data_IF_743422432527
#
_entry.id   IF_743422432527
#
_cell.length_a   1.000
_cell.length_b   1.000
_cell.length_c   1.000
_cell.angle_alpha   90.00
_cell.angle_beta   90.00
_cell.angle_gamma   90.00
#
_symmetry.space_group_name_H-M   'P 1'
#
loop_
_entity.id
_entity.type
_entity.pdbx_description
1 polymer ?
#
# COMPACT_ATOMS: atom_id res chain seq x y z
N UNK A 1 9.66 -11.36 17.42
CA UNK A 1 8.83 -10.25 16.63
C UNK A 1 7.58 -10.72 15.74
N UNK A 2 6.93 -9.87 15.69
CA UNK A 2 5.56 -10.20 14.65
C UNK A 2 5.89 -9.94 13.46
N UNK A 3 5.76 -11.23 12.21
CA UNK A 3 5.98 -11.46 10.96
C UNK A 3 4.38 -10.42 10.35
N UNK A 4 4.08 -9.56 8.64
CA UNK A 4 4.14 -9.02 8.61
C UNK A 4 2.89 -10.48 8.58
N UNK A 5 3.03 -11.19 8.36
CA UNK A 5 1.65 -12.32 8.03
C UNK A 5 1.08 -12.51 9.54
N UNK A 6 1.49 -12.48 10.45
CA UNK A 6 0.98 -12.25 12.02
C UNK A 6 0.30 -10.77 12.19
N UNK A 7 1.05 -9.89 11.98
CA UNK A 7 0.17 -8.63 11.74
C UNK A 7 -1.26 -7.96 11.03
N UNK A 8 -1.17 -9.45 9.53
CA UNK A 8 -2.44 -9.17 8.93
C UNK A 8 -3.37 -9.92 9.77
N UNK A 9 -2.86 -11.11 9.95
CA UNK A 9 -3.83 -11.98 10.68
C UNK A 9 -4.28 -11.40 11.98
N UNK A 10 -3.66 -10.88 12.52
CA UNK A 10 -4.28 -10.23 14.09
C UNK A 10 -5.12 -9.21 13.53
N UNK A 11 -4.98 -7.82 12.59
CA UNK A 11 -5.74 -7.32 11.69
C UNK A 11 -7.41 -7.73 11.49
N UNK A 12 -7.23 -8.77 10.77
CA UNK A 12 -8.51 -9.50 10.19
C UNK A 12 -9.13 -9.94 12.05
N UNK A 13 -8.01 -10.56 12.97
CA UNK A 13 -9.11 -11.01 13.90
C UNK A 13 -9.88 -9.88 14.76
N UNK A 14 -8.71 -8.64 14.56
CA UNK A 14 -9.59 -7.59 15.53
C UNK A 14 -10.64 -7.02 14.85
N UNK A 15 -11.10 -7.06 13.34
CA UNK A 15 -11.99 -6.86 12.58
C UNK A 15 -13.36 -7.75 12.79
N UNK A 16 -12.49 -9.04 12.60
CA UNK A 16 -13.94 -9.87 13.25
C UNK A 16 -14.43 -9.93 15.13
N UNK A 17 -13.20 -9.80 15.85
CA UNK A 17 -13.98 -9.41 16.91
C UNK A 17 -14.88 -8.30 17.30
N UNK A 18 -14.69 -7.31 16.57
CA UNK A 18 -14.84 -6.34 16.70
C UNK A 18 -16.45 -6.37 16.23
N UNK A 19 -16.80 -6.85 15.28
CA UNK A 19 -17.95 -7.11 14.44
C UNK A 19 -18.95 -7.73 15.06
N UNK A 20 -18.47 -8.71 16.09
CA UNK A 20 -18.94 -9.75 16.75
C UNK A 20 -19.28 -8.90 17.86
N UNK A 21 -18.37 -8.38 18.72
CA UNK A 21 -19.31 -7.67 19.70
C UNK A 21 -20.33 -6.39 19.39
N UNK A 22 -20.00 -5.61 18.11
CA UNK A 22 -21.22 -5.15 17.82
C UNK A 22 -22.58 -5.98 17.76
N UNK A 23 -22.72 -6.98 16.82
CA UNK A 23 -23.77 -7.64 16.76
C UNK A 23 -24.46 -8.47 18.02
N UNK A 24 -23.28 -8.98 19.09
CA UNK A 24 -23.69 -9.59 20.03
C UNK A 24 -24.20 -8.06 21.07
N UNK A 25 -24.09 -6.88 21.42
CA UNK A 25 -24.89 -6.19 22.09
C UNK A 25 -26.42 -5.85 21.30
N UNK A 26 -26.14 -5.97 19.64
CA UNK A 26 -27.30 -5.16 19.24
C UNK A 26 -28.70 -6.49 19.47
N UNK A 27 -27.82 -7.65 19.28
CA UNK A 27 -29.06 -8.98 19.75
C UNK A 27 -29.30 -9.06 21.31
N UNK A 28 -28.55 -8.66 21.93
CA UNK A 28 -29.01 -8.49 23.19
C UNK A 28 -29.65 -7.42 23.40
N UNK A 29 -29.56 -6.32 23.41
CA UNK A 29 -30.76 -4.87 23.11
C UNK A 29 -32.17 -5.41 22.36
N UNK A 30 -31.93 -5.83 21.58
CA UNK A 30 -32.96 -6.05 20.87
C UNK A 30 -33.79 -7.42 21.64
N UNK A 31 -33.31 -8.09 21.99
CA UNK A 31 -34.16 -9.35 22.66
C UNK A 31 -34.44 -8.47 24.03
N UNK A 32 -34.09 -7.93 25.11
CA UNK A 32 -34.91 -7.38 25.92
C UNK A 32 -35.74 -5.95 25.61
N UNK A 33 -35.83 -5.50 24.44
CA UNK A 33 -36.57 -4.90 24.42
C UNK A 33 -37.98 -5.42 23.65
N UNK A 34 -37.75 -6.63 23.53
CA UNK A 34 -38.82 -7.61 22.77
C UNK A 34 -39.64 -8.33 23.96
N UNK A 35 -38.69 -8.06 25.23
CA UNK A 35 -39.08 -8.95 26.38
C UNK A 35 -39.79 -7.68 27.10
N UNK A 36 -39.53 -7.13 27.15
CA UNK A 36 -39.99 -5.46 27.49
C UNK A 36 -41.90 -4.94 26.74
N UNK A 37 -41.28 -5.37 25.41
CA UNK A 37 -42.77 -5.27 24.68
C UNK A 37 -43.91 -5.94 24.82
N UNK A 38 -43.07 -7.29 24.94
CA UNK A 38 -44.39 -8.48 25.45
C UNK A 38 -45.46 -8.32 26.41
N UNK A 39 -44.54 -7.89 27.60
CA UNK A 39 -45.28 -7.79 28.86
C UNK A 39 -45.95 -6.79 28.89
N UNK A 40 -45.52 -4.94 28.35
CA UNK A 40 -46.53 -4.89 28.44
C UNK A 40 -47.84 -5.06 27.29
N UNK A 41 -47.56 -5.47 26.18
CA UNK A 41 -48.87 -6.34 25.77
C UNK A 41 -49.72 -7.39 26.32
N UNK A 42 -48.89 -7.94 27.38
CA UNK A 42 -50.16 -8.65 28.15
C UNK A 42 -50.49 -7.57 29.62
N UNK A 43 -50.11 -6.52 29.88
CA UNK A 43 -50.75 -5.84 30.47
C UNK A 43 -51.79 -4.80 29.86
N UNK A 44 -51.63 -4.11 28.55
CA UNK A 44 -52.83 -3.52 28.07
C UNK A 44 -53.64 -4.28 28.20
N UNK A 45 -54.01 -5.76 27.76
CA UNK A 45 -54.89 -6.80 27.71
C UNK A 45 -55.84 -6.32 28.81
N UNK A 46 -54.97 -6.73 30.12
CA UNK A 46 -55.10 -6.34 31.77
C UNK A 46 -56.69 -5.56 31.59
N UNK A 47 -55.77 -3.92 31.17
CA UNK A 47 -56.06 -3.14 31.48
C UNK A 47 -57.32 -2.63 30.87
N UNK A 48 -57.37 -3.15 29.54
CA UNK A 48 -58.84 -2.74 28.21
C UNK A 48 -60.03 -3.97 28.88
N UNK A 49 -59.19 -5.14 28.84
CA UNK A 49 -60.37 -5.99 29.93
C UNK A 49 -61.49 -5.55 30.67
N UNK A 50 -60.78 -4.62 31.88
CA UNK A 50 -61.11 -4.03 33.45
C UNK A 50 -61.86 -3.20 32.74
N UNK A 51 -61.93 -2.47 32.00
CA UNK A 51 -62.50 -0.87 31.41
C UNK A 51 -63.84 -1.27 30.72
N UNK A 52 -63.53 -2.63 29.73
CA UNK A 52 -64.49 -2.95 28.94
C UNK A 52 -65.97 -3.50 29.73
N UNK A 53 -65.62 -3.92 30.87
CA UNK A 53 -66.13 -4.76 32.14
C UNK A 53 -66.88 -3.41 32.59
N UNK A 54 -66.10 -2.74 33.19
CA UNK A 54 -66.42 -1.72 33.78
C UNK A 54 -67.67 -0.75 33.00
N UNK A 55 -67.41 -0.71 31.79
CA UNK A 55 -68.43 -0.07 30.83
C UNK A 55 -69.20 -0.64 30.80
N UNK A 56 -69.39 -1.86 30.71
CA UNK A 56 -70.91 -2.71 30.48
C UNK A 56 -71.39 -2.87 31.48
N UNK A 57 -70.98 -3.15 32.77
CA UNK A 57 -71.74 -2.47 33.86
C UNK A 57 -72.48 -1.70 34.44
N UNK A 58 -71.73 -0.27 33.97
CA UNK A 58 -72.28 0.72 34.19
C UNK A 58 -73.85 1.20 33.27
N UNK A 59 -73.31 0.37 32.18
CA UNK A 59 -74.67 0.15 30.94
C UNK A 59 -75.74 -0.48 31.97
N UNK A 60 -75.15 -1.76 32.14
CA UNK A 60 -76.15 -2.44 32.60
C UNK A 60 -76.87 -1.93 34.22
N UNK A 61 -76.32 -1.10 34.99
CA UNK A 61 -77.10 -0.20 35.78
C UNK A 61 -78.05 0.95 35.30
N UNK A 62 -77.18 1.57 34.48
CA UNK A 62 -78.07 2.51 33.44
C UNK A 62 -79.31 2.33 33.15
N UNK A 63 -79.49 1.52 32.16
CA UNK A 63 -81.04 0.50 32.13
C UNK A 63 -81.81 0.09 33.11
N UNK A 64 -81.10 -0.07 34.37
CA UNK A 64 -82.18 -0.07 35.60
C UNK A 64 -82.66 0.95 36.05
N UNK A 65 -81.84 2.05 36.28
CA UNK A 65 -82.07 3.43 36.52
C UNK A 65 -83.32 4.00 35.44
N UNK A 66 -82.79 3.85 34.27
CA UNK A 66 -83.92 4.23 33.62
C UNK A 66 -85.38 3.88 33.61
N UNK A 67 -85.08 2.40 33.52
CA UNK A 67 -86.84 1.61 33.80
C UNK A 67 -86.99 2.48 35.00
N UNK A 68 -86.73 2.90 36.28
CA UNK A 68 -87.26 3.44 37.21
C UNK A 68 -87.85 4.91 37.44
N UNK A 69 -86.91 5.58 36.48
CA UNK A 69 -87.46 6.27 36.10
C UNK A 69 -88.79 6.95 34.98
N UNK A 70 -88.15 6.15 33.72
CA UNK A 70 -89.51 6.24 32.60
C UNK A 70 -89.87 5.22 32.21
N UNK A 71 -89.94 3.95 33.53
CA UNK A 71 -91.08 2.70 32.99
C UNK A 71 -91.09 2.40 31.83
N UNK A 72 -90.17 2.41 30.71
CA UNK A 72 -89.94 2.38 29.60
C UNK A 72 -89.77 0.27 29.56
N UNK A 73 -90.92 0.14 29.18
CA UNK A 73 -90.35 -1.39 29.16
C UNK A 73 -89.12 -2.16 28.20
N UNK A 74 -88.56 -1.27 27.16
CA UNK A 74 -87.27 -1.86 26.07
C UNK A 74 -86.40 -1.62 27.28
N UNK A 75 -86.32 -0.78 28.62
CA UNK A 75 -84.71 -1.28 28.91
C UNK A 75 -84.79 -2.07 29.49
N UNK A 76 -85.90 -3.53 30.24
CA UNK A 76 -85.94 -4.34 30.14
C UNK A 76 -85.55 -5.69 29.03
N UNK A 77 -85.50 -5.04 27.68
CA UNK A 77 -84.39 -5.80 26.62
C UNK A 77 -83.16 -5.07 26.38
N UNK A 78 -82.64 -3.96 26.70
CA UNK A 78 -81.84 -3.47 27.04
C UNK A 78 -80.94 -3.74 27.91
N UNK A 79 -81.13 -4.53 29.34
CA UNK A 79 -80.77 -4.72 30.20
C UNK A 79 -80.34 -6.22 30.05
N UNK A 80 -81.03 -7.18 29.47
CA UNK A 80 -80.96 -8.52 29.36
C UNK A 80 -79.69 -8.03 28.36
N UNK A 81 -79.76 -7.40 27.08
CA UNK A 81 -78.99 -6.78 26.10
C UNK A 81 -76.80 -6.72 27.02
N UNK A 82 -77.07 -6.03 27.99
CA UNK A 82 -75.94 -5.81 29.35
C UNK A 82 -75.62 -6.82 29.40
N UNK A 83 -76.51 -7.42 30.59
CA UNK A 83 -76.33 -8.90 30.99
C UNK A 83 -75.17 -9.67 30.55
N UNK A 84 -75.90 -9.91 29.30
CA UNK A 84 -75.23 -10.79 28.25
C UNK A 84 -73.76 -10.13 28.00
N UNK A 85 -73.76 -9.01 27.65
CA UNK A 85 -72.34 -8.36 27.47
C UNK A 85 -71.56 -8.43 28.65
N UNK A 86 -71.71 -7.50 29.90
CA UNK A 86 -71.28 -7.98 30.91
C UNK A 86 -70.98 -9.31 31.54
N UNK A 87 -71.75 -10.59 31.12
CA UNK A 87 -70.72 -11.88 31.56
C UNK A 87 -69.90 -12.14 30.43
N UNK A 88 -69.88 -11.46 29.42
CA UNK A 88 -68.97 -11.82 28.52
C UNK A 88 -67.55 -11.06 28.70
N UNK A 89 -67.90 -10.07 28.92
CA UNK A 89 -66.08 -9.49 29.99
C UNK A 89 -66.02 -9.98 31.21
N UNK A 90 -66.95 -9.97 31.96
CA UNK A 90 -66.50 -10.83 33.42
C UNK A 90 -65.60 -12.23 32.98
N UNK A 91 -66.33 -12.99 32.50
CA UNK A 91 -65.35 -14.83 31.43
C UNK A 91 -64.22 -14.09 31.07
N UNK A 92 -64.18 -13.06 30.40
CA UNK A 92 -62.85 -12.65 29.62
C UNK A 92 -61.79 -12.11 30.62
N UNK A 93 -62.36 -11.18 31.99
CA UNK A 93 -61.59 -11.13 32.92
C UNK A 93 -60.81 -12.38 33.87
N UNK A 94 -61.77 -13.01 34.34
CA UNK A 94 -61.18 -14.04 34.52
C UNK A 94 -59.98 -15.22 34.28
N UNK A 95 -60.27 -15.47 32.94
CA UNK A 95 -59.43 -15.75 31.73
C UNK A 95 -58.06 -14.99 31.79
N UNK A 96 -58.38 -13.74 31.75
CA UNK A 96 -56.77 -13.32 31.82
C UNK A 96 -56.14 -12.76 33.67
N UNK A 97 -57.12 -12.62 34.41
CA UNK A 97 -56.56 -11.78 35.67
C UNK A 97 -56.43 -13.85 36.60
N UNK A 98 -55.10 -14.15 35.93
CA UNK A 98 -54.80 -15.20 36.66
C UNK A 98 -53.53 -15.23 37.64
N UNK A 99 -52.86 -14.02 37.88
CA UNK A 99 -52.04 -13.50 38.81
C UNK A 99 -52.91 -12.47 40.05
N UNK A 100 -52.71 -12.05 40.78
CA UNK A 100 -52.66 -10.99 41.54
C UNK A 100 -53.82 -10.91 42.25
N UNK A 101 -53.96 -9.55 43.19
CA UNK A 101 -55.33 -8.98 44.42
C UNK A 101 -56.07 -8.95 43.18
N UNK A 102 -56.37 -8.54 42.14
CA UNK A 102 -57.70 -8.51 40.94
C UNK A 102 -58.56 -9.72 41.25
N UNK A 103 -58.07 -10.91 41.31
CA UNK A 103 -59.26 -11.78 41.84
C UNK A 103 -59.63 -11.77 42.88
N UNK A 104 -59.56 -11.16 44.02
CA UNK A 104 -60.20 -11.22 45.14
C UNK A 104 -61.16 -9.78 45.03
N UNK A 105 -60.92 -8.81 44.31
CA UNK A 105 -61.71 -8.13 44.10
C UNK A 105 -62.63 -8.41 42.83
N UNK A 106 -62.36 -9.04 41.52
CA UNK A 106 -63.22 -9.64 40.77
C UNK A 106 -64.48 -10.99 41.24
N UNK A 107 -64.00 -11.71 42.20
CA UNK A 107 -64.91 -12.12 43.11
C UNK A 107 -66.30 -11.38 43.74
N UNK A 108 -65.26 -10.44 44.33
CA UNK A 108 -66.47 -9.60 44.72
C UNK A 108 -67.28 -8.79 43.99
N UNK A 109 -67.07 -8.60 43.33
CA UNK A 109 -67.52 -7.85 42.19
C UNK A 109 -68.72 -8.67 41.38
N UNK A 110 -68.11 -10.30 41.34
CA UNK A 110 -69.23 -11.11 40.88
C UNK A 110 -70.03 -12.12 41.45
N UNK A 111 -70.09 -11.66 42.73
CA UNK A 111 -70.67 -11.99 43.88
C UNK A 111 -72.32 -11.04 44.24
N UNK A 112 -71.72 -9.59 43.95
CA UNK A 112 -72.46 -8.45 43.76
C UNK A 112 -72.56 -8.73 42.47
N UNK A 113 -72.34 -8.84 41.49
CA UNK A 113 -73.11 -8.69 40.37
C UNK A 113 -74.46 -9.91 39.98
N UNK A 114 -74.12 -11.02 40.73
CA UNK A 114 -75.42 -11.91 40.59
C UNK A 114 -76.65 -11.55 41.74
N UNK A 115 -76.17 -10.72 42.43
CA UNK A 115 -77.30 -10.20 43.93
C UNK A 115 -77.81 -8.60 42.72
N UNK A 116 -77.37 -7.89 42.04
CA UNK A 116 -77.66 -6.81 41.42
C UNK A 116 -78.73 -7.12 40.39
N UNK A 117 -78.20 -8.88 39.64
CA UNK A 117 -79.06 -8.44 38.20
C UNK A 117 -79.87 -9.77 39.03
N UNK A 118 -80.26 -10.21 40.28
CA UNK A 118 -81.02 -11.01 40.50
C UNK A 118 -82.16 -9.89 41.20
N UNK A 119 -81.74 -9.07 41.83
CA UNK A 119 -82.55 -7.72 42.44
C UNK A 119 -83.32 -7.13 41.19
N UNK A 120 -82.61 -6.84 39.72
CA UNK A 120 -83.03 -5.76 38.93
C UNK A 120 -84.22 -7.00 38.30
N UNK A 121 -83.86 -8.45 38.16
CA UNK A 121 -84.76 -9.05 37.78
C UNK A 121 -86.36 -9.31 38.17
N UNK A 122 -86.02 -9.25 39.71
CA UNK A 122 -87.09 -8.73 40.55
C UNK A 122 -87.90 -7.75 40.27
N UNK A 123 -87.45 -6.44 40.29
CA UNK A 123 -88.19 -5.31 39.96
C UNK A 123 -88.85 -5.07 38.69
N UNK A 124 -88.18 -5.93 38.12
CA UNK A 124 -88.81 -5.69 36.43
C UNK A 124 -90.37 -6.52 36.53
N UNK A 125 -90.60 -7.68 37.26
CA UNK A 125 -91.52 -8.22 37.70
C UNK A 125 -92.57 -7.76 38.46
N UNK A 126 -92.32 -7.19 39.48
CA UNK A 126 -92.92 -6.42 40.25
C UNK A 126 -94.25 -4.93 39.48
N UNK A 127 -95.42 -5.27 39.95
CA UNK A 127 -96.19 -3.96 40.04
C UNK A 127 -96.11 -2.88 40.45
N UNK A 128 -95.16 -2.18 39.65
CA UNK A 128 -94.44 -0.99 40.99
C UNK A 128 -95.55 0.54 41.59
N UNK A 129 -96.58 0.28 40.75
CA UNK A 129 -98.17 1.30 41.40
C UNK A 129 -98.27 0.29 42.55
N UNK A 130 -98.42 -0.87 42.85
CA UNK A 130 -99.34 -1.21 44.13
C UNK A 130 -98.26 -1.65 45.41
N UNK A 131 -96.88 -2.04 44.80
CA UNK A 131 -95.87 -2.19 46.16
C UNK A 131 -94.92 -1.11 45.72
N UNK A 132 -95.17 0.06 46.13
CA UNK A 132 -94.21 1.22 46.27
C UNK A 132 -93.66 1.06 47.53
N UNK A 133 -93.86 0.47 49.05
CA UNK A 133 -92.41 0.55 49.93
C UNK A 133 -91.57 -0.83 49.50
N UNK A 134 -92.08 -2.24 48.83
CA UNK A 134 -91.26 -2.89 48.75
C UNK A 134 -90.39 -2.38 47.29
N UNK A 135 -90.48 -1.68 46.38
CA UNK A 135 -90.18 -1.25 45.34
C UNK A 135 -88.88 -0.44 46.04
N UNK A 136 -89.49 0.60 46.60
CA UNK A 136 -88.38 2.02 47.69
C UNK A 136 -87.00 0.64 48.32
N UNK A 137 -87.40 0.04 48.58
CA UNK A 137 -86.59 -1.26 49.90
C UNK A 137 -85.66 -1.56 48.71
N UNK A 138 -86.01 -2.44 47.26
CA UNK A 138 -85.25 -2.91 46.15
C UNK A 138 -84.40 -2.02 45.67
N UNK A 139 -84.88 -0.90 45.68
CA UNK A 139 -83.70 0.54 45.24
C UNK A 139 -82.76 0.90 45.97
N UNK A 140 -83.10 0.86 47.13
CA UNK A 140 -82.13 1.02 48.28
C UNK A 140 -80.88 -0.13 48.46
N UNK A 141 -81.33 -1.26 48.54
CA UNK A 141 -80.56 -2.47 48.05
C UNK A 141 -79.84 -2.10 47.09
N UNK A 142 -80.82 -1.97 45.73
CA UNK A 142 -79.38 -2.44 44.58
C UNK A 142 -78.75 -1.45 44.41
N UNK A 143 -78.98 0.66 44.70
CA UNK A 143 -78.21 1.22 44.82
C UNK A 143 -76.92 0.78 45.57
N UNK A 144 -76.79 0.18 46.97
CA UNK A 144 -76.21 -0.06 47.69
C UNK A 144 -74.83 -1.10 46.88
N UNK A 145 -75.79 -2.19 46.81
CA UNK A 145 -74.52 -3.01 46.14
C UNK A 145 -74.07 -3.06 44.98
N UNK A 146 -75.19 -2.32 43.77
CA UNK A 146 -74.75 -1.84 43.10
C UNK A 146 -73.27 -0.68 42.96
N UNK A 147 -73.07 -0.25 43.96
CA UNK A 147 -72.36 1.02 44.37
C UNK A 147 -71.00 0.49 44.98
N UNK A 148 -71.10 -0.83 45.52
CA UNK A 148 -69.88 -1.94 46.08
C UNK A 148 -69.36 -2.52 45.00
N UNK A 149 -70.42 -2.93 43.93
CA UNK A 149 -69.63 -3.60 42.59
C UNK A 149 -68.82 -2.24 41.88
N UNK A 150 -69.76 -1.37 41.82
CA UNK A 150 -68.50 -0.14 40.99
C UNK A 150 -67.19 -0.22 41.77
N UNK A 151 -67.41 0.17 43.12
CA UNK A 151 -66.26 0.33 44.02
C UNK A 151 -64.63 -1.44 43.51
N UNK A 152 -65.16 -2.22 43.77
CA UNK A 152 -64.89 -3.66 43.08
C UNK A 152 -63.95 -3.52 42.07
N UNK A 153 -64.68 -2.95 40.78
CA UNK A 153 -64.11 -2.95 39.06
C UNK A 153 -63.21 -1.28 39.28
N UNK A 154 -63.57 -0.92 39.92
CA UNK A 154 -62.22 0.81 40.01
C UNK A 154 -61.17 0.23 40.96
N UNK A 155 -61.14 -0.60 41.86
CA UNK A 155 -60.40 -1.34 42.36
C UNK A 155 -59.48 -1.97 41.25
N UNK A 156 -59.77 -2.85 40.41
CA UNK A 156 -59.49 -3.19 39.84
C UNK A 156 -58.87 -2.34 38.53
N UNK A 157 -59.35 -1.44 38.00
CA UNK A 157 -58.67 -0.42 36.97
C UNK A 157 -57.68 0.40 37.36
N UNK A 158 -57.88 0.57 38.49
CA UNK A 158 -56.80 1.65 39.19
C UNK A 158 -55.32 0.87 39.71
N UNK A 159 -55.27 -0.47 39.89
CA UNK A 159 -54.09 -1.50 39.76
C UNK A 159 -53.95 -1.41 38.84
N UNK A 160 -54.21 -2.13 37.70
CA UNK A 160 -53.96 -2.60 36.53
C UNK A 160 -53.51 -1.37 36.09
N UNK A 161 -54.03 -0.34 35.88
CA UNK A 161 -53.42 0.82 35.34
C UNK A 161 -51.95 1.19 36.31
N UNK A 162 -52.09 0.95 37.50
CA UNK A 162 -50.68 1.66 37.83
C UNK A 162 -49.38 0.45 37.66
N UNK A 163 -49.93 -0.66 37.35
CA UNK A 163 -49.33 -1.79 36.91
C UNK A 163 -48.38 -1.34 35.58
N UNK A 164 -49.47 -1.10 34.80
CA UNK A 164 -48.78 -0.41 33.23
C UNK A 164 -48.41 0.77 33.47
N UNK A 165 -48.51 1.89 34.39
CA UNK A 165 -47.86 2.87 33.90
C UNK A 165 -46.57 2.63 34.59
N UNK A 166 -46.06 1.25 35.98
CA UNK A 166 -44.73 0.83 35.98
C UNK A 166 -44.31 0.25 35.09
N UNK A 167 -44.55 -0.62 34.26
CA UNK A 167 -44.00 -1.02 33.13
C UNK A 167 -43.91 -0.13 31.80
N UNK A 168 -44.56 0.87 31.55
CA UNK A 168 -44.52 2.02 30.76
C UNK A 168 -43.42 2.61 31.41
N UNK A 169 -43.12 3.20 32.60
CA UNK A 169 -41.70 3.59 32.66
C UNK A 169 -40.77 2.72 32.79
N UNK A 170 -40.77 1.12 32.79
CA UNK A 170 -39.35 0.43 32.99
C UNK A 170 -38.83 0.34 31.52
N UNK A 171 -40.22 0.41 30.51
CA UNK A 171 -39.74 -0.27 29.28
C UNK A 171 -39.38 1.13 28.92
N UNK A 172 -39.35 2.22 28.68
CA UNK A 172 -38.88 4.06 28.98
C UNK A 172 -37.60 3.68 28.96
N UNK A 173 -37.12 3.31 30.23
CA UNK A 173 -35.89 3.27 30.78
C UNK A 173 -35.10 2.41 30.17
N UNK A 174 -35.77 1.22 29.90
CA UNK A 174 -35.04 0.12 28.98
C UNK A 174 -34.70 0.44 27.85
N UNK A 175 -35.31 1.36 27.05
CA UNK A 175 -35.13 1.58 25.87
C UNK A 175 -34.05 2.71 25.51
N UNK A 176 -33.96 4.14 26.80
CA UNK A 176 -33.03 4.59 26.85
C UNK A 176 -32.12 4.05 26.84
N UNK A 177 -31.76 2.74 28.10
CA UNK A 177 -30.41 2.05 28.34
C UNK A 177 -29.96 1.42 26.94
N UNK A 178 -30.94 0.98 26.25
CA UNK A 178 -30.51 0.36 24.61
C UNK A 178 -30.42 1.00 23.95
N UNK A 179 -30.54 2.31 23.35
CA UNK A 179 -29.58 3.37 22.80
C UNK A 179 -28.76 3.78 23.11
N UNK A 180 -28.40 3.85 24.23
CA UNK A 180 -26.91 4.39 24.81
C UNK A 180 -26.15 2.68 24.53
N UNK A 181 -26.39 1.52 24.75
CA UNK A 181 -25.49 0.92 24.77
C UNK A 181 -25.25 0.70 23.07
N UNK A 182 -26.09 0.94 22.61
CA UNK A 182 -25.36 0.88 20.62
C UNK A 182 -24.58 1.88 20.06
N UNK A 183 -25.01 3.64 20.66
CA UNK A 183 -24.13 4.15 20.42
C UNK A 183 -22.68 3.99 21.22
N UNK A 184 -22.79 3.88 22.53
CA UNK A 184 -21.88 3.95 22.96
C UNK A 184 -20.41 2.76 22.39
N UNK A 185 -21.33 1.32 21.86
CA UNK A 185 -20.78 0.32 21.33
C UNK A 185 -20.15 0.78 19.91
N UNK A 186 -21.24 1.87 19.28
CA UNK A 186 -20.65 2.35 18.10
C UNK A 186 -19.38 3.32 18.04
N UNK A 187 -19.21 4.27 19.19
CA UNK A 187 -18.43 5.31 19.16
C UNK A 187 -16.84 4.48 19.67
N UNK A 188 -16.87 3.54 20.71
CA UNK A 188 -15.91 2.87 21.16
C UNK A 188 -15.13 1.93 19.80
N UNK A 189 -16.15 1.18 18.83
CA UNK A 189 -15.83 0.74 17.58
C UNK A 189 -14.69 1.49 16.92
N UNK A 190 -15.18 2.42 16.53
CA UNK A 190 -15.24 3.74 15.71
C UNK A 190 -13.68 4.13 16.23
N UNK A 191 -12.93 4.46 17.78
CA UNK A 191 -12.26 4.44 18.76
C UNK A 191 -11.61 3.70 18.20
N UNK A 192 -11.71 2.61 18.42
CA UNK A 192 -10.87 1.43 18.81
C UNK A 192 -10.32 1.24 16.92
N UNK A 193 -10.95 1.21 16.07
CA UNK A 193 -10.25 1.16 14.75
C UNK A 193 -9.60 2.72 14.28
N UNK A 194 -9.79 3.67 14.51
CA UNK A 194 -8.67 4.42 14.59
C UNK A 194 -7.21 4.43 15.28
N UNK A 195 -7.37 3.99 16.56
CA UNK A 195 -6.13 3.35 17.13
C UNK A 195 -5.60 2.43 16.30
N UNK A 196 -6.53 1.48 15.56
CA UNK A 196 -5.75 0.17 15.17
C UNK A 196 -5.28 0.57 14.12
N UNK A 197 -5.35 1.70 13.00
CA UNK A 197 -5.46 2.19 11.95
C UNK A 197 -4.21 2.47 11.94
N UNK A 198 -3.86 3.71 12.78
CA UNK A 198 -2.60 4.44 13.66
C UNK A 198 -1.41 3.28 13.77
N UNK A 199 -1.57 2.01 14.57
CA UNK A 199 -0.22 1.12 14.90
C UNK A 199 -0.16 -0.02 13.08
N UNK A 200 -1.17 0.57 12.30
CA UNK A 200 -1.25 -0.18 11.13
C UNK A 200 -0.44 0.49 9.71
N UNK A 201 -0.63 1.82 9.65
CA UNK A 201 0.02 2.86 9.27
C UNK A 201 1.65 2.83 9.29
N UNK A 202 2.12 2.99 10.63
CA UNK A 202 2.75 2.86 11.27
C UNK A 202 3.98 1.63 11.12
N UNK A 203 3.15 0.70 11.20
CA UNK A 203 4.04 -0.73 11.57
C UNK A 203 4.27 -0.99 9.74
N UNK A 204 3.34 -1.08 8.55
CA UNK A 204 3.35 -1.59 7.55
C UNK A 204 3.53 -0.55 6.45
N UNK A 205 2.45 0.56 6.15
CA UNK A 205 2.70 1.41 5.00
C UNK A 205 3.95 2.44 4.99
N UNK A 206 4.24 2.90 6.28
CA UNK A 206 5.11 4.04 6.36
C UNK A 206 6.32 3.57 6.16
N UNK A 207 7.22 2.24 6.29
CA UNK A 207 8.28 1.59 5.55
C UNK A 207 8.26 1.08 4.52
N UNK A 208 7.12 0.96 3.94
CA UNK A 208 6.72 0.60 2.49
C UNK A 208 6.72 2.15 1.76
N UNK A 209 6.25 3.16 1.88
CA UNK A 209 6.13 4.15 0.97
C UNK A 209 7.88 4.58 1.58
N UNK A 210 8.40 4.93 2.38
CA UNK A 210 10.09 4.98 2.73
C UNK A 210 10.12 4.07 1.72
N UNK A 211 10.20 3.17 1.26
CA UNK A 211 11.01 2.03 0.35
C UNK A 211 10.29 2.70 -1.33
N UNK A 212 9.40 2.50 -1.28
CA UNK A 212 8.77 3.10 -2.96
C UNK A 212 9.57 4.77 -3.06
N UNK A 213 9.56 5.42 -2.41
CA UNK A 213 10.70 6.90 -2.74
C UNK A 213 11.91 6.62 -2.92
N UNK A 214 12.60 5.49 -2.06
CA UNK A 214 14.12 5.40 -2.77
C UNK A 214 14.08 4.77 -3.54
N UNK A 215 13.28 3.98 -4.12
CA UNK A 215 13.13 3.31 -5.88
C UNK A 215 13.00 4.10 -6.46
N UNK A 216 12.43 5.14 -6.24
CA UNK A 216 11.87 5.90 -7.15
C UNK A 216 13.26 7.28 -7.25
N UNK A 217 14.26 7.69 -6.51
CA UNK A 217 14.97 8.17 -6.33
C UNK A 217 16.62 7.34 -7.06
N UNK A 218 16.73 6.43 -6.95
CA UNK A 218 17.69 5.12 -7.80
C UNK A 218 16.94 5.42 -8.99
N UNK A 219 15.85 4.73 -9.86
CA UNK A 219 15.52 5.04 -10.71
C UNK A 219 15.52 6.82 -11.44
N UNK A 220 15.96 7.54 -11.18
CA UNK A 220 16.11 9.12 -11.49
C UNK A 220 17.68 9.30 -11.44
N UNK A 221 18.72 7.54 -10.78
CA UNK A 221 19.77 8.04 -11.27
C UNK A 221 20.98 8.19 -9.84
N UNK A 222 20.42 8.53 -8.41
CA UNK A 222 20.46 8.93 -7.36
C UNK A 222 21.07 7.64 -6.63
N UNK A 223 21.93 6.77 -7.16
CA UNK A 223 22.77 5.61 -6.41
C UNK A 223 23.26 5.78 -4.89
N UNK A 224 23.53 6.91 -4.62
CA UNK A 224 23.52 7.42 -2.92
C UNK A 224 22.26 7.09 -2.08
N UNK A 225 21.19 7.41 -2.27
CA UNK A 225 19.90 6.79 -1.44
C UNK A 225 20.03 6.23 -0.70
N UNK A 226 19.49 5.94 0.46
CA UNK A 226 19.64 4.38 1.23
C UNK A 226 18.15 4.39 1.73
N UNK A 227 17.62 3.92 2.01
CA UNK A 227 16.07 3.70 3.08
C UNK A 227 16.81 2.86 4.96
N UNK A 228 16.01 4.05 5.28
CA UNK A 228 16.35 3.60 6.96
C UNK A 228 15.14 2.13 6.98
N UNK A 229 16.20 1.40 8.20
CA UNK A 229 15.60 0.79 8.35
C UNK A 229 14.70 0.24 9.29
N UNK A 230 13.50 1.09 9.57
CA UNK A 230 12.68 1.31 10.68
C UNK A 230 12.02 -0.08 11.03
N UNK A 231 11.67 -0.96 10.22
CA UNK A 231 10.88 -2.71 10.10
C UNK A 231 11.76 -3.44 10.79
N UNK A 232 11.36 -4.24 11.59
CA UNK A 232 12.72 -5.45 11.84
C UNK A 232 11.50 -7.21 11.82
N UNK A 233 11.29 -6.34 10.62
CA UNK A 233 10.44 -8.25 10.60
C UNK A 233 10.90 -8.20 9.00
N UNK A 234 9.77 -9.08 8.07
CA UNK A 234 10.30 -9.41 6.49
C UNK A 234 10.46 -7.95 5.71
N UNK A 235 10.08 -7.01 6.26
CA UNK A 235 9.90 -5.85 5.73
C UNK A 235 11.22 -5.28 6.10
N UNK A 236 11.48 -5.49 7.37
CA UNK A 236 13.05 -4.88 7.58
C UNK A 236 13.81 -5.62 6.84
N UNK A 237 13.95 -6.99 6.50
CA UNK A 237 14.77 -8.16 5.89
C UNK A 237 15.04 -7.30 4.48
N UNK A 238 13.99 -7.06 3.51
CA UNK A 238 13.41 -6.78 2.42
C UNK A 238 14.34 -5.78 2.37
N UNK A 239 14.30 -4.59 3.00
CA UNK A 239 15.14 -3.03 3.05
C UNK A 239 16.40 -3.72 3.33
N UNK A 240 16.61 -4.26 4.10
CA UNK A 240 18.59 -5.01 4.02
C UNK A 240 18.86 -5.47 2.91
N UNK A 241 18.50 -6.28 2.08
CA UNK A 241 18.80 -6.51 0.65
C UNK A 241 18.48 -5.81 -0.32
N UNK A 242 17.55 -4.63 -0.42
CA UNK A 242 17.25 -4.01 -1.09
C UNK A 242 18.49 -2.80 -0.80
N UNK A 243 19.11 -2.71 0.20
CA UNK A 243 20.13 -1.43 0.77
C UNK A 243 21.33 -2.16 -0.09
N UNK A 244 21.48 -3.90 0.34
CA UNK A 244 22.85 -4.67 -0.79
C UNK A 244 22.39 -4.17 -1.64
N UNK A 245 21.42 -4.11 -2.62
CA UNK A 245 21.34 -4.48 -4.17
C UNK A 245 21.91 -2.69 -4.27
N UNK A 246 21.54 -1.90 -4.04
CA UNK A 246 21.64 -0.01 -4.19
C UNK A 246 23.31 -0.07 -3.88
N UNK A 247 23.88 -0.79 -3.37
CA UNK A 247 25.29 -1.11 -2.70
C UNK A 247 26.04 -1.79 -3.60
N UNK A 248 25.54 -2.76 -4.24
CA UNK A 248 26.15 -3.39 -5.35
C UNK A 248 26.09 -2.50 -6.84
N UNK A 249 25.25 -1.92 -6.92
CA UNK A 249 24.64 -1.16 -8.34
C UNK A 249 25.62 0.23 -8.33
N UNK A 250 26.02 0.30 -6.85
CA UNK A 250 26.78 1.96 -6.58
C UNK A 250 28.18 1.45 -7.22
N UNK A 251 28.46 -0.13 -6.54
CA UNK A 251 29.81 -0.20 -7.39
C UNK A 251 30.10 -0.89 -8.51
N UNK A 252 29.15 -1.48 -8.88
CA UNK A 252 28.91 -1.75 -10.15
C UNK A 252 29.43 -0.75 -11.38
N UNK A 253 28.51 0.53 -11.37
CA UNK A 253 28.46 0.96 -12.30
C UNK A 253 29.87 2.04 -12.06
N UNK A 254 30.92 1.39 -13.01
CA UNK A 254 32.06 2.31 -13.06
C UNK A 254 31.92 3.80 -13.88
N UNK A 255 32.31 4.63 -13.28
CA UNK A 255 31.82 5.80 -14.00
C UNK A 255 32.73 6.41 -15.33
N UNK A 256 31.68 6.93 -16.30
CA UNK A 256 32.37 7.80 -17.25
C UNK A 256 33.79 8.44 -16.84
N UNK A 257 33.61 9.03 -15.96
CA UNK A 257 34.14 10.39 -15.43
C UNK A 257 35.90 9.69 -15.27
N UNK A 258 35.86 8.36 -14.79
CA UNK A 258 36.96 7.22 -14.52
C UNK A 258 37.92 7.13 -15.63
N UNK A 259 37.11 6.75 -16.98
CA UNK A 259 37.84 6.14 -17.67
C UNK A 259 38.08 7.73 -18.37
N UNK A 260 37.23 8.83 -18.28
CA UNK A 260 37.60 10.25 -19.04
C UNK A 260 38.96 10.97 -18.53
N UNK A 261 38.80 10.24 -17.06
CA UNK A 261 40.23 10.93 -16.15
C UNK A 261 41.59 10.15 -16.38
N UNK A 262 41.42 8.77 -16.31
CA UNK A 262 42.77 8.20 -16.90
C UNK A 262 43.06 8.69 -18.54
N UNK A 263 42.04 8.59 -19.85
CA UNK A 263 42.64 9.31 -21.08
C UNK A 263 43.31 10.79 -20.67
N UNK A 264 42.77 11.68 -19.86
CA UNK A 264 42.77 13.04 -20.06
C UNK A 264 44.48 12.65 -18.76
N UNK A 265 44.54 11.85 -18.38
CA UNK A 265 46.15 12.18 -17.19
C UNK A 265 46.91 11.28 -18.34
N UNK A 266 46.72 10.18 -19.46
CA UNK A 266 47.59 9.84 -20.17
C UNK A 266 48.65 10.97 -20.93
N UNK A 267 50.14 10.98 -20.81
CA UNK A 267 51.34 11.73 -21.42
C UNK A 267 51.37 11.54 -23.05
N UNK A 268 50.83 10.38 -23.42
CA UNK A 268 51.04 10.23 -24.86
C UNK A 268 49.60 10.40 -25.70
N UNK A 269 49.38 10.88 -26.77
CA UNK A 269 48.86 11.39 -27.41
C UNK A 269 48.05 10.18 -27.60
N UNK A 270 46.67 9.86 -28.08
CA UNK A 270 45.42 9.19 -28.52
C UNK A 270 44.36 10.16 -29.48
N UNK A 271 44.56 9.39 -30.36
CA UNK A 271 43.22 10.04 -31.85
C UNK A 271 42.56 8.62 -31.93
N UNK A 272 41.34 8.31 -32.03
CA UNK A 272 40.43 7.46 -32.76
C UNK A 272 39.67 8.28 -33.72
N UNK A 273 39.70 7.15 -34.64
CA UNK A 273 38.92 7.78 -36.06
C UNK A 273 37.86 7.02 -36.53
N UNK A 274 36.81 7.38 -37.13
CA UNK A 274 36.11 6.74 -38.39
C UNK A 274 36.76 5.91 -39.28
N UNK A 275 35.56 5.03 -40.08
CA UNK A 275 36.34 4.62 -41.16
C UNK A 275 36.68 5.88 -42.09
N UNK A 276 36.45 6.65 -42.20
CA UNK A 276 36.50 7.93 -43.35
C UNK A 276 37.97 8.67 -42.62
N UNK A 277 38.52 8.24 -41.62
CA UNK A 277 39.88 9.17 -41.14
C UNK A 277 39.07 10.29 -40.25
N UNK A 278 37.99 10.49 -40.08
CA UNK A 278 37.31 11.76 -39.36
C UNK A 278 37.66 11.49 -37.74
N UNK A 279 38.71 12.75 -36.98
CA UNK A 279 38.80 12.35 -35.92
C UNK A 279 37.76 12.05 -34.93
N UNK A 280 36.99 11.23 -34.58
CA UNK A 280 35.79 11.30 -33.20
C UNK A 280 36.29 11.47 -32.10
N UNK A 281 37.31 10.91 -31.62
CA UNK A 281 38.18 11.17 -29.88
C UNK A 281 39.73 10.98 -30.04
N UNK A 282 39.91 12.49 -28.88
CA UNK A 282 41.29 12.52 -28.94
C UNK A 282 41.26 13.00 -27.07
N UNK A 283 42.28 12.83 -26.57
CA UNK A 283 42.70 13.24 -25.30
C UNK A 283 43.70 14.19 -24.99
N UNK A 284 43.81 15.03 -23.83
CA UNK A 284 44.24 15.63 -23.94
C UNK A 284 45.75 15.95 -23.79
N UNK A 285 46.16 15.21 -23.91
CA UNK A 285 47.70 15.34 -24.86
C UNK A 285 48.26 15.69 -25.93
N UNK A 286 46.84 15.17 -26.88
CA UNK A 286 46.94 15.44 -28.20
C UNK A 286 46.35 16.59 -28.40
N UNK A 287 45.72 17.74 -27.77
CA UNK A 287 45.31 18.78 -27.59
C UNK A 287 46.24 19.47 -27.66
N UNK A 288 47.05 19.06 -26.33
CA UNK A 288 48.48 20.01 -25.65
C UNK A 288 49.84 19.91 -27.17
N UNK A 289 49.38 19.13 -27.57
CA UNK A 289 50.46 18.82 -28.79
C UNK A 289 50.31 19.12 -30.01
N UNK A 290 49.32 19.49 -30.30
CA UNK A 290 48.67 20.41 -31.34
C UNK A 290 48.10 21.05 -31.69
N UNK A 291 48.10 21.98 -30.60
CA UNK A 291 47.38 23.31 -30.35
C UNK A 291 45.98 23.49 -30.92
N UNK A 292 45.37 22.22 -30.88
CA UNK A 292 43.90 22.41 -31.21
C UNK A 292 43.08 22.25 -29.93
N UNK A 293 41.28 23.12 -29.91
CA UNK A 293 40.77 22.64 -28.97
C UNK A 293 39.97 21.54 -29.49
N UNK A 294 39.32 20.76 -28.30
CA UNK A 294 38.69 19.52 -28.62
C UNK A 294 37.64 20.02 -29.95
N UNK A 295 36.98 20.85 -29.71
CA UNK A 295 35.88 21.33 -30.61
C UNK A 295 36.05 21.70 -31.99
N UNK A 296 37.12 22.05 -32.30
CA UNK A 296 38.07 22.14 -33.57
C UNK A 296 38.63 21.04 -34.16
N UNK A 297 38.77 20.16 -33.52
CA UNK A 297 39.64 18.96 -34.19
C UNK A 297 38.36 17.75 -34.46
N UNK A 298 38.18 17.89 -33.68
CA UNK A 298 36.60 16.55 -33.57
C UNK A 298 35.80 16.27 -34.92
N UNK A 299 35.77 15.67 -36.06
CA UNK A 299 35.19 15.92 -37.09
C UNK A 299 35.98 16.24 -38.28
N UNK A 300 37.18 16.89 -38.03
CA UNK A 300 38.55 16.96 -39.15
C UNK A 300 38.66 15.34 -39.25
N UNK A 301 39.31 15.44 -40.72
CA UNK A 301 40.46 14.05 -41.45
C UNK A 301 41.35 14.03 -40.85
N UNK A 302 42.02 13.35 -40.20
CA UNK A 302 43.22 12.48 -39.34
C UNK A 302 44.19 13.36 -40.09
N UNK A 303 44.08 13.25 -41.86
CA UNK A 303 45.09 13.69 -42.77
C UNK A 303 45.30 15.02 -42.61
N UNK A 304 45.00 16.02 -41.88
CA UNK A 304 45.22 17.45 -41.30
C UNK A 304 46.84 17.05 -40.13
N UNK A 305 46.74 16.21 -40.02
CA UNK A 305 47.64 15.90 -38.71
C UNK A 305 49.22 15.34 -39.28
N UNK A 306 48.76 14.66 -40.39
CA UNK A 306 49.73 13.83 -41.32
C UNK A 306 50.60 14.79 -41.88
N UNK A 307 49.80 16.25 -42.06
CA UNK A 307 50.18 16.88 -43.39
C UNK A 307 49.98 17.11 -44.23
N UNK A 308 48.81 17.29 -44.85
CA UNK A 308 48.46 18.37 -45.95
C UNK A 308 48.16 19.56 -46.19
N UNK A 309 48.47 20.38 -46.12
CA UNK A 309 48.11 21.68 -47.33
C UNK A 309 49.41 22.51 -47.20
N UNK A 310 49.59 23.47 -47.98
CA UNK A 310 50.74 24.32 -48.50
C UNK A 310 52.03 24.08 -49.01
N UNK A 311 52.17 24.39 -50.36
CA UNK A 311 52.76 23.64 -51.49
C UNK A 311 53.52 22.81 -52.17
N UNK A 312 53.25 22.50 -52.97
CA UNK A 312 53.86 21.41 -54.16
C UNK A 312 54.74 20.96 -54.27
N UNK A 313 55.90 21.24 -53.20
CA UNK A 313 57.26 20.99 -53.61
C UNK A 313 58.29 20.77 -52.11
N UNK A 314 57.59 19.89 -51.76
CA UNK A 314 58.60 19.46 -50.58
C UNK A 314 57.81 17.87 -49.62
N UNK A 315 58.42 16.36 -49.86
CA UNK A 315 57.99 15.33 -49.90
C UNK A 315 57.32 15.80 -47.96
N UNK A 316 56.55 14.45 -47.87
CA UNK A 316 56.30 13.49 -48.13
C UNK A 316 54.96 12.89 -47.95
N UNK A 317 54.42 12.12 -49.11
CA UNK A 317 53.32 10.42 -48.69
C UNK A 317 54.04 9.93 -47.44
N UNK A 318 52.92 10.65 -46.55
CA UNK A 318 52.62 10.01 -44.85
C UNK A 318 52.06 8.73 -45.40
N UNK A 319 52.33 7.47 -45.72
CA UNK A 319 51.86 6.44 -45.75
C UNK A 319 51.06 5.75 -44.84
N UNK A 320 51.65 5.65 -43.77
CA UNK A 320 50.97 5.38 -42.30
C UNK A 320 49.27 5.44 -42.49
N UNK A 321 48.64 5.47 -43.43
CA UNK A 321 47.00 5.39 -43.36
C UNK A 321 47.50 3.89 -44.14
N UNK A 322 48.24 4.21 -45.79
CA UNK A 322 47.83 3.16 -46.33
C UNK A 322 48.93 1.82 -45.91
N UNK A 323 49.82 2.13 -45.02
CA UNK A 323 50.70 0.95 -44.74
C UNK A 323 49.76 0.72 -42.90
N UNK A 324 49.15 1.61 -42.40
CA UNK A 324 47.68 0.71 -41.39
C UNK A 324 47.20 -0.15 -42.09
N UNK A 325 46.27 0.41 -42.96
CA UNK A 325 45.17 -0.29 -43.74
C UNK A 325 45.76 -1.53 -44.61
N UNK A 326 46.84 -1.80 -45.09
CA UNK A 326 47.44 -2.91 -45.49
C UNK A 326 48.27 -3.98 -44.49
N UNK A 327 48.81 -3.41 -43.46
CA UNK A 327 49.30 -4.21 -42.09
C UNK A 327 48.57 -4.53 -41.40
N UNK A 328 47.63 -3.54 -41.11
CA UNK A 328 46.36 -4.06 -39.94
C UNK A 328 46.90 -2.88 -38.46
N UNK A 329 48.23 -3.07 -37.64
CA UNK A 329 48.59 -2.58 -36.98
C UNK A 329 50.39 -2.08 -37.87
N UNK A 330 50.58 -1.36 -36.93
CA UNK A 330 52.33 -0.08 -37.00
C UNK A 330 52.41 0.00 -35.40
N UNK A 331 53.72 0.04 -35.20
CA UNK A 331 54.48 -0.04 -34.09
C UNK A 331 55.78 0.83 -34.03
N UNK A 332 55.91 1.47 -33.57
CA UNK A 332 57.05 2.81 -33.47
C UNK A 332 57.93 2.95 -34.25
N UNK A 333 56.67 3.74 -35.25
CA UNK A 333 57.01 3.86 -36.88
C UNK A 333 57.27 5.77 -36.44
N UNK A 334 58.97 6.00 -36.61
CA UNK A 334 59.18 7.66 -36.62
C UNK A 334 58.07 8.39 -37.68
N UNK A 335 57.43 9.24 -36.76
CA UNK A 335 56.58 10.19 -38.33
C UNK A 335 56.42 11.53 -37.75
N UNK A 336 55.96 12.46 -38.20
CA UNK A 336 55.87 13.87 -38.23
C UNK A 336 54.55 14.14 -38.12
N UNK A 337 53.63 14.43 -37.26
CA UNK A 337 52.90 15.58 -36.93
C UNK A 337 52.81 16.81 -37.09
N UNK A 338 51.78 17.76 -37.39
CA UNK A 338 51.46 18.73 -38.07
C UNK A 338 50.83 19.57 -37.00
N UNK A 339 51.06 20.70 -35.91
CA UNK A 339 50.29 21.29 -35.29
C UNK A 339 49.97 22.26 -36.22
N UNK A 340 48.65 22.86 -35.56
CA UNK A 340 47.46 23.93 -36.21
C UNK A 340 48.31 25.14 -36.63
N UNK A 341 49.37 25.15 -36.18
CA UNK A 341 50.35 26.30 -36.70
C UNK A 341 51.03 25.81 -37.80
N UNK A 342 51.00 24.57 -38.09
CA UNK A 342 51.68 24.38 -38.75
C UNK A 342 53.51 23.54 -38.77
N UNK A 343 53.63 23.86 -37.36
CA UNK A 343 54.50 23.15 -36.81
C UNK A 343 55.04 21.39 -36.90
N UNK A 344 56.29 21.27 -37.52
CA UNK A 344 56.39 20.09 -37.33
C UNK A 344 56.99 19.12 -36.08
N UNK A 345 56.21 18.47 -35.73
CA UNK A 345 56.45 18.09 -33.60
C UNK A 345 56.44 15.81 -34.67
N UNK A 346 58.13 15.85 -34.26
CA UNK A 346 58.28 14.45 -34.70
C UNK A 346 57.81 13.17 -33.18
N UNK A 347 57.13 12.54 -34.00
CA UNK A 347 56.51 11.66 -33.10
C UNK A 347 56.56 10.22 -33.11
N UNK A 348 56.78 9.13 -32.06
CA UNK A 348 57.06 7.62 -32.54
C UNK A 348 55.37 7.61 -32.41
N UNK A 349 55.09 7.22 -33.74
CA UNK A 349 53.62 6.67 -34.32
C UNK A 349 53.36 5.12 -33.88
N UNK A 350 52.29 4.73 -33.28
CA UNK A 350 51.47 3.24 -33.19
C UNK A 350 50.45 3.23 -33.68
N UNK A 351 49.86 2.47 -34.29
CA UNK A 351 48.07 2.18 -34.59
C UNK A 351 47.79 1.15 -35.05
N UNK A 352 46.59 0.99 -34.95
CA UNK A 352 45.40 -0.20 -35.05
C UNK A 352 44.21 -0.04 -35.79
N UNK A 353 44.24 -0.73 -36.65
CA UNK A 353 42.56 -0.71 -37.07
C UNK A 353 41.68 -1.30 -35.77
N UNK A 354 40.46 -0.93 -35.39
CA UNK A 354 39.90 -1.03 -34.62
C UNK A 354 38.76 -1.96 -35.34
N UNK A 355 37.90 -2.90 -35.04
CA UNK A 355 37.74 -4.04 -36.12
C UNK A 355 35.82 -3.85 -34.98
N UNK A 356 34.67 -4.20 -36.01
CA UNK A 356 33.42 -4.44 -34.96
C UNK A 356 33.46 -6.18 -35.14
N UNK A 357 32.64 -6.87 -34.50
CA UNK A 357 32.16 -8.19 -33.55
C UNK A 357 32.29 -9.33 -35.40
N UNK A 358 31.99 -8.64 -36.00
CA UNK A 358 31.78 -8.90 -37.58
C UNK A 358 32.99 -9.22 -38.20
N UNK A 359 34.52 -8.75 -37.71
CA UNK A 359 35.51 -8.47 -38.50
C UNK A 359 35.76 -7.14 -38.99
N UNK A 360 34.63 -6.50 -39.78
CA UNK A 360 34.95 -5.14 -40.38
C UNK A 360 35.58 -4.42 -39.81
N UNK A 361 36.25 -3.23 -40.19
CA UNK A 361 36.88 -2.23 -39.86
C UNK A 361 35.70 -0.56 -39.64
N UNK A 362 35.49 -0.81 -38.15
CA UNK A 362 35.22 0.54 -37.64
C UNK A 362 36.00 1.70 -37.46
N UNK A 363 37.30 1.80 -37.74
CA UNK A 363 38.40 2.85 -37.60
C UNK A 363 39.13 2.71 -36.86
N UNK A 364 40.49 3.23 -36.86
CA UNK A 364 41.37 3.10 -36.26
C UNK A 364 41.64 3.71 -34.95
N UNK A 365 42.56 3.62 -33.90
CA UNK A 365 43.18 3.96 -32.79
C UNK A 365 44.53 3.84 -32.80
N UNK A 366 44.74 5.23 -32.87
CA UNK A 366 46.52 5.81 -32.93
C UNK A 366 46.79 6.46 -31.31
N UNK A 367 47.63 5.95 -30.97
CA UNK A 367 49.07 6.33 -29.87
C UNK A 367 50.56 7.21 -30.63
N UNK A 368 51.16 8.38 -30.13
CA UNK A 368 52.02 8.86 -30.32
C UNK A 368 52.57 9.31 -29.31
N UNK A 369 53.75 9.42 -28.79
CA UNK A 369 54.85 9.71 -27.89
C UNK A 369 55.80 11.09 -27.99
N UNK A 370 55.47 11.94 -28.01
CA UNK A 370 56.36 13.25 -28.50
C UNK A 370 57.53 12.96 -27.41
N UNK A 371 58.95 13.38 -28.63
CA UNK A 371 59.89 13.62 -28.06
C UNK A 371 60.39 14.53 -28.26
N UNK A 372 61.04 15.59 -27.44
CA UNK A 372 61.40 16.53 -27.01
C UNK A 372 63.13 16.58 -27.44
N UNK A 373 63.36 17.22 -28.50
CA UNK A 373 64.79 16.92 -28.95
C UNK A 373 65.83 17.49 -27.89
N UNK A 374 66.55 16.97 -26.80
CA UNK A 374 67.80 16.83 -26.65
C UNK A 374 69.45 16.04 -26.46
N UNK A 375 68.82 15.73 -27.47
CA UNK A 375 69.95 14.39 -27.49
C UNK A 375 70.08 14.27 -29.65
N UNK A 376 69.27 15.35 -30.56
CA UNK A 376 69.79 14.95 -32.16
C UNK A 376 70.56 15.59 -32.52
N UNK A 377 71.87 15.83 -31.74
CA UNK A 377 73.14 16.63 -32.55
C UNK A 377 74.02 15.72 -33.13
N UNK A 378 73.77 14.20 -32.63
CA UNK A 378 74.87 13.06 -32.72
C UNK A 378 74.06 12.19 -34.17
N UNK A 379 73.11 12.22 -34.77
CA UNK A 379 72.17 11.35 -35.70
C UNK A 379 71.66 12.17 -36.67
N UNK A 380 72.83 13.43 -36.80
CA UNK A 380 71.82 14.27 -38.40
C UNK A 380 73.50 13.51 -39.47
N UNK A 381 73.84 12.24 -39.43
CA UNK A 381 75.09 12.25 -40.42
C UNK A 381 74.44 10.68 -41.17
N UNK A 382 73.38 10.15 -40.96
CA UNK A 382 73.07 8.94 -41.74
C UNK A 382 71.47 8.64 -42.65
N UNK A 383 71.68 10.21 -43.55
CA UNK A 383 70.56 10.00 -44.54
C UNK A 383 70.87 9.52 -45.68
N UNK A 384 71.81 8.13 -45.77
CA UNK A 384 71.64 7.49 -46.77
C UNK A 384 72.13 5.82 -46.75
N UNK A 385 71.51 5.35 -45.88
CA UNK A 385 71.75 3.79 -45.73
C UNK A 385 70.76 3.11 -44.32
N UNK A 386 69.52 3.17 -44.96
CA UNK A 386 68.41 2.99 -44.38
C UNK A 386 67.03 2.16 -45.64
N UNK A 387 67.63 1.73 -46.09
CA UNK A 387 66.57 0.74 -47.39
C UNK A 387 67.68 -0.81 -46.44
N UNK A 388 67.10 -1.58 -45.84
CA UNK A 388 67.42 -2.93 -45.26
C UNK A 388 67.51 -2.97 -43.72
N UNK A 389 66.94 -2.64 -43.01
CA UNK A 389 67.26 -3.47 -41.80
C UNK A 389 65.67 -4.16 -40.92
N UNK A 390 65.20 -5.18 -41.69
CA UNK A 390 64.44 -5.87 -41.25
C UNK A 390 64.22 -6.41 -39.58
N UNK A 391 63.43 -6.42 -39.35
CA UNK A 391 62.92 -7.09 -37.84
C UNK A 391 63.75 -6.93 -36.70
N UNK A 392 63.18 -6.01 -35.71
CA UNK A 392 62.13 -6.46 -34.66
C UNK A 392 61.11 -6.96 -34.36
N UNK A 393 60.67 -7.56 -34.85
CA UNK A 393 59.54 -8.28 -34.24
C UNK A 393 59.02 -8.34 -32.72
N UNK A 394 58.99 -7.72 -32.16
CA UNK A 394 58.50 -7.57 -30.38
C UNK A 394 57.90 -8.97 -30.35
N UNK A 395 57.92 -10.20 -29.88
CA UNK A 395 57.48 -11.05 -29.90
C UNK A 395 56.33 -10.93 -29.67
N UNK A 396 55.44 -11.75 -30.40
CA UNK A 396 53.98 -11.80 -29.65
C UNK A 396 54.08 -12.24 -28.27
N UNK A 397 53.87 -11.95 -27.74
CA UNK A 397 53.60 -12.37 -25.98
C UNK A 397 52.72 -12.75 -26.13
N UNK A 398 52.89 -14.90 -26.42
CA UNK A 398 51.41 -15.56 -26.52
C UNK A 398 50.42 -15.42 -25.26
N UNK A 399 49.73 -14.45 -25.02
CA UNK A 399 48.69 -14.32 -24.09
C UNK A 399 48.08 -15.11 -24.18
N UNK A 400 47.70 -16.96 -23.16
CA UNK A 400 46.27 -17.21 -23.36
C UNK A 400 45.06 -17.45 -23.56
N UNK A 401 44.69 -17.73 -24.22
CA UNK A 401 43.50 -17.62 -24.68
C UNK A 401 42.58 -17.05 -23.16
N UNK A 402 42.79 -17.95 -22.34
CA UNK A 402 41.89 -17.06 -21.19
C UNK A 402 42.51 -15.67 -20.53
N UNK A 403 43.88 -15.32 -20.73
CA UNK A 403 44.49 -14.09 -20.57
C UNK A 403 44.06 -13.00 -21.23
N UNK A 404 43.62 -13.09 -22.72
CA UNK A 404 43.10 -12.38 -23.81
C UNK A 404 41.51 -12.14 -23.77
N UNK A 405 40.71 -13.32 -22.89
CA UNK A 405 38.93 -13.07 -22.52
C UNK A 405 39.39 -11.93 -21.55
N UNK A 406 40.51 -12.63 -20.19
CA UNK A 406 40.39 -11.29 -19.13
C UNK A 406 41.12 -10.29 -19.59
N UNK A 407 41.73 -10.04 -20.51
CA UNK A 407 42.24 -8.43 -21.17
C UNK A 407 41.28 -8.05 -21.65
N UNK A 408 39.60 -8.54 -22.99
CA UNK A 408 39.30 -7.90 -23.05
C UNK A 408 38.17 -7.29 -22.09
N UNK A 409 37.87 -8.37 -21.30
CA UNK A 409 37.11 -8.31 -20.00
C UNK A 409 37.73 -6.77 -19.05
N UNK A 410 38.52 -6.23 -19.10
CA UNK A 410 39.36 -5.68 -18.19
C UNK A 410 39.24 -4.06 -19.65
N UNK A 411 39.49 -4.59 -21.02
CA UNK A 411 39.47 -3.24 -21.62
C UNK A 411 37.91 -2.82 -21.94
N UNK A 412 36.61 -3.43 -21.59
CA UNK A 412 35.40 -3.53 -20.77
C UNK A 412 35.06 -3.01 -19.76
N UNK A 413 35.79 -2.78 -19.38
CA UNK A 413 35.66 -1.94 -17.69
C UNK A 413 35.50 -2.56 -16.48
N UNK A 414 34.87 -4.23 -17.03
CA UNK A 414 34.81 -4.97 -16.29
C UNK A 414 35.51 -4.80 -14.02
N UNK A 415 34.96 -4.84 -13.92
CA UNK A 415 35.95 -4.78 -12.16
C UNK A 415 36.23 -6.86 -12.00
N UNK A 416 37.12 -6.84 -11.00
CA UNK A 416 38.19 -8.16 -10.92
C UNK A 416 36.32 -9.51 -10.28
N UNK A 417 35.73 -8.66 -9.78
CA UNK A 417 34.54 -9.28 -9.10
C UNK A 417 33.58 -9.79 -10.07
N UNK A 418 33.30 -8.77 -11.28
CA UNK A 418 32.29 -9.21 -12.99
C UNK A 418 32.94 -10.30 -13.34
N UNK A 419 34.58 -10.04 -13.97
CA UNK A 419 35.20 -10.79 -14.52
C UNK A 419 35.15 -12.35 -14.21
N UNK A 420 34.80 -12.07 -12.64
CA UNK A 420 35.22 -13.81 -11.90
C UNK A 420 33.98 -14.50 -11.94
N UNK A 421 32.58 -13.39 -12.04
CA UNK A 421 31.61 -13.67 -12.39
C UNK A 421 30.89 -14.31 -14.22
N UNK A 422 31.21 -13.28 -14.41
CA UNK A 422 31.24 -14.14 -16.08
C UNK A 422 32.17 -14.81 -16.66
N UNK A 423 33.25 -15.39 -16.09
CA UNK A 423 34.44 -16.53 -16.11
C UNK A 423 34.16 -17.64 -15.20
N UNK A 424 33.75 -17.67 -14.36
CA UNK A 424 32.98 -18.68 -13.11
C UNK A 424 34.51 -19.18 -12.92
N UNK A 425 35.01 -18.35 -12.39
CA UNK A 425 36.86 -18.18 -11.80
C UNK A 425 36.28 -17.27 -10.18
N UNK A 426 37.04 -17.15 -9.04
CA UNK A 426 37.26 -16.75 -8.16
C UNK A 426 38.14 -15.06 -8.59
N UNK A 427 37.98 -14.72 -7.41
CA UNK A 427 38.47 -12.58 -7.89
C UNK A 427 39.88 -12.98 -7.58
N UNK A 428 40.44 -13.79 -7.12
CA UNK A 428 41.66 -14.33 -6.90
C UNK A 428 42.58 -14.52 -7.68
N UNK A 429 41.77 -15.68 -8.68
CA UNK A 429 42.42 -16.02 -9.57
C UNK A 429 42.32 -15.01 -10.84
N UNK A 430 41.31 -13.75 -11.13
CA UNK A 430 41.59 -12.80 -11.70
C UNK A 430 42.65 -11.90 -11.52
N UNK A 431 42.91 -11.68 -10.04
CA UNK A 431 44.04 -10.88 -10.01
C UNK A 431 45.58 -11.61 -9.81
N UNK A 432 45.60 -12.76 -10.51
CA UNK A 432 46.46 -13.58 -10.20
C UNK A 432 47.06 -13.73 -12.14
N UNK A 433 45.75 -13.94 -12.75
CA UNK A 433 45.79 -13.39 -14.33
C UNK A 433 46.21 -11.98 -14.76
N UNK A 434 46.00 -11.32 -14.10
CA UNK A 434 45.96 -9.39 -14.41
C UNK A 434 47.57 -9.52 -14.09
N UNK A 435 48.03 -9.96 -12.92
CA UNK A 435 49.58 -10.10 -12.36
C UNK A 435 50.46 -11.06 -13.45
N UNK A 436 49.84 -11.78 -13.90
CA UNK A 436 50.56 -12.61 -15.15
C UNK A 436 50.49 -11.50 -15.96
N UNK A 437 49.15 -11.49 -16.78
CA UNK A 437 49.41 -10.25 -17.97
C UNK A 437 50.41 -9.08 -18.16
N UNK A 438 50.38 -8.49 -16.43
CA UNK A 438 51.48 -7.27 -16.37
C UNK A 438 52.70 -7.66 -16.93
N UNK A 439 52.65 -8.81 -15.98
CA UNK A 439 54.52 -8.83 -15.56
C UNK A 439 54.55 -9.55 -17.19
N UNK A 440 53.72 -10.29 -17.86
CA UNK A 440 54.59 -10.77 -19.63
C UNK A 440 54.50 -9.52 -20.17
N UNK A 441 53.67 -9.06 -19.94
CA UNK A 441 53.58 -7.32 -21.09
C UNK A 441 54.91 -6.49 -20.46
N UNK A 442 55.26 -6.34 -19.54
CA UNK A 442 56.69 -5.69 -18.43
C UNK A 442 55.63 -4.10 -18.30
N UNK A 443 54.47 -4.40 -17.97
CA UNK A 443 53.52 -3.19 -17.54
C UNK A 443 53.54 -2.92 -15.97
N UNK A 444 53.82 -1.33 -15.57
CA UNK A 444 53.52 -1.36 -14.10
C UNK A 444 52.17 -0.58 -14.43
N UNK A 445 50.91 -0.35 -15.31
CA UNK A 445 49.84 0.48 -15.30
C UNK A 445 48.64 -0.28 -16.22
N UNK A 446 47.79 -0.25 -15.91
CA UNK A 446 46.29 -0.19 -16.45
C UNK A 446 46.08 0.23 -17.77
N UNK A 447 46.98 1.55 -17.56
CA UNK A 447 47.25 2.25 -19.20
C UNK A 447 47.84 1.65 -20.11
N UNK A 448 48.97 1.01 -19.63
CA UNK A 448 49.62 0.20 -20.51
C UNK A 448 48.93 -1.06 -20.94
N UNK A 449 47.94 -1.81 -20.28
CA UNK A 449 47.35 -2.90 -21.02
C UNK A 449 46.58 -2.59 -21.81
N UNK A 450 45.94 -1.29 -21.21
CA UNK A 450 44.50 -0.93 -22.70
C UNK A 450 45.31 -0.28 -23.38
N UNK A 451 46.51 0.11 -23.77
CA UNK A 451 47.27 0.73 -25.04
C UNK A 451 47.61 -0.71 -25.86
N UNK A 452 48.14 -1.48 -24.93
CA UNK A 452 48.04 -2.84 -25.74
C UNK A 452 46.74 -3.68 -26.63
N UNK A 453 46.05 -3.66 -25.69
CA UNK A 453 44.59 -4.36 -25.96
C UNK A 453 43.77 -3.50 -27.19
N UNK A 454 44.36 -2.00 -27.47
CA UNK A 454 43.97 -1.43 -28.32
C UNK A 454 45.13 -1.29 -29.61
N UNK A 455 45.73 -1.53 -29.25
CA UNK A 455 47.09 -1.94 -30.23
C UNK A 455 46.63 -3.07 -30.87
N UNK A 456 46.75 -4.33 -30.15
CA UNK A 456 46.19 -5.41 -30.74
C UNK A 456 45.12 -6.00 -31.20
N UNK A 457 43.95 -4.89 -31.54
CA UNK A 457 42.66 -5.24 -32.13
C UNK A 457 41.81 -5.98 -30.68
N UNK A 458 42.30 -6.38 -29.72
CA UNK A 458 41.74 -7.58 -28.73
C UNK A 458 40.29 -6.77 -28.10
N UNK A 459 40.25 -5.33 -28.58
CA UNK A 459 39.28 -4.44 -28.19
C UNK A 459 39.04 -3.40 -29.55
#
# INVERSE_FOLDING_TARGET
MLTIKKKLLIAKIFTLILLFIIVTISVYSIQNLSKTAHKMEVEYNEVNVAHELQISFQQLNLTVKEFLIHRDTQQINNFDYYLVQTNIKLEECKKIFNHNQNQEHLANFEKDFIRVTSLSKKLFKLNVVLDAAASEFIMEELSSISSSAVEEINKISKETEREMNIYIADNRKTNINGKWSVIFTGIFTVFCSFIFSHFFLKGIIKPLDNMMQTTQKIASGNLSAKTEILAHDEIGNLMTSFNNMIGILNRTTVSRDYFNHILNKMNDSLIITDINHNIMVVNQATLNILGYTEKEIIGLSFHIILGKKFDDEVFTKNTIINDLTEQKQLHNIYNTYFSKNGEKIPVLFSGSLMLNEQGAVKGMICITNHHTTENSASSLNQENNFQSTLIKTVDEIPLTPREREIMKLIAEERSNQEIAELLFISVRTVETHRKNIMQKLHTKSVIALVKYAALNGII
#
